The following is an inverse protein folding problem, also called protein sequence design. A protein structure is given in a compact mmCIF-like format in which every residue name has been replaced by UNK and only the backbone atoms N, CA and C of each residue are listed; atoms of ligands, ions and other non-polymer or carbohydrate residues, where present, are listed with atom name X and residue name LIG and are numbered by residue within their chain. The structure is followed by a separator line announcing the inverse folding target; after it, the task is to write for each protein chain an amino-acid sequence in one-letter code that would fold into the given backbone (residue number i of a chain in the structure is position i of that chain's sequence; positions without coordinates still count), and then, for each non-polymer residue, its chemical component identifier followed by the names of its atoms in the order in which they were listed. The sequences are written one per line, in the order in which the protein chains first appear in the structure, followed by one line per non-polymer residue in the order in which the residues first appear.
data_IF_319861963796
#
_entry.id   IF_319861963796
#
_cell.length_a   1.000
_cell.length_b   1.000
_cell.length_c   1.000
_cell.angle_alpha   90.00
_cell.angle_beta   90.00
_cell.angle_gamma   90.00
#
_symmetry.space_group_name_H-M   'P 1'
#
loop_
_entity.id
_entity.type
_entity.pdbx_description
1 polymer ?
#
# COMPACT_ATOMS: atom_id res chain seq x y z
N UNK A 1 -48.75 35.70 -83.05
CA UNK A 1 -47.91 35.23 -82.37
C UNK A 1 -47.91 34.75 -80.74
N UNK A 2 -49.06 33.68 -80.93
CA UNK A 2 -48.45 32.32 -80.75
C UNK A 2 -47.46 32.32 -79.89
N UNK A 3 -46.98 32.17 -78.40
CA UNK A 3 -47.12 31.00 -77.92
C UNK A 3 -47.89 30.86 -76.46
N UNK A 4 -48.88 29.75 -76.24
CA UNK A 4 -48.78 28.41 -76.01
C UNK A 4 -47.76 28.52 -74.38
N UNK A 5 -48.76 27.89 -73.47
CA UNK A 5 -49.15 26.93 -72.79
C UNK A 5 -50.12 26.41 -71.81
N UNK A 6 -50.79 25.65 -71.58
CA UNK A 6 -51.80 25.62 -70.10
C UNK A 6 -50.88 25.06 -69.08
N UNK A 7 -51.98 24.94 -67.35
CA UNK A 7 -50.93 24.58 -66.68
C UNK A 7 -51.07 23.01 -66.11
N UNK A 8 -50.27 22.79 -64.82
CA UNK A 8 -50.43 21.38 -64.18
C UNK A 8 -49.71 21.85 -62.93
N UNK A 9 -50.06 20.94 -61.79
CA UNK A 9 -49.61 21.53 -60.37
C UNK A 9 -49.14 20.73 -59.03
N UNK A 10 -49.47 20.85 -58.03
CA UNK A 10 -49.05 19.73 -56.54
C UNK A 10 -47.85 19.36 -55.94
N UNK A 11 -47.86 20.00 -54.88
CA UNK A 11 -46.69 19.55 -53.54
C UNK A 11 -45.79 20.21 -53.31
N UNK A 12 -45.33 20.67 -52.24
CA UNK A 12 -45.56 20.41 -50.57
C UNK A 12 -44.84 21.38 -50.17
N UNK A 13 -44.98 21.81 -48.82
CA UNK A 13 -44.08 22.14 -48.13
C UNK A 13 -44.33 22.96 -47.24
N UNK A 14 -44.93 22.39 -46.25
CA UNK A 14 -45.39 23.29 -44.87
C UNK A 14 -44.12 23.56 -43.72
N UNK A 15 -44.41 24.58 -43.46
CA UNK A 15 -43.97 25.15 -42.21
C UNK A 15 -44.84 25.93 -41.04
N UNK A 16 -44.92 24.97 -40.39
CA UNK A 16 -45.70 25.23 -39.13
C UNK A 16 -44.62 25.67 -38.15
N UNK A 17 -44.83 26.78 -37.49
CA UNK A 17 -43.97 27.24 -36.26
C UNK A 17 -44.46 26.40 -35.35
N UNK A 18 -44.23 25.64 -34.15
CA UNK A 18 -44.26 25.35 -32.57
C UNK A 18 -43.85 25.78 -31.81
N UNK A 19 -43.80 27.10 -30.84
CA UNK A 19 -44.02 27.25 -29.79
C UNK A 19 -43.31 26.35 -29.29
N UNK A 20 -42.04 25.97 -28.56
CA UNK A 20 -41.83 24.52 -27.31
C UNK A 20 -40.97 25.59 -26.31
N UNK A 21 -41.97 26.50 -25.06
CA UNK A 21 -41.21 26.90 -24.19
C UNK A 21 -40.63 25.53 -23.35
N UNK A 22 -39.26 25.62 -23.64
CA UNK A 22 -38.13 24.81 -22.94
C UNK A 22 -37.92 25.96 -21.65
N UNK A 23 -38.47 25.42 -20.91
CA UNK A 23 -38.12 25.90 -18.98
C UNK A 23 -36.65 24.95 -19.10
N UNK A 24 -35.73 25.44 -19.59
CA UNK A 24 -34.59 25.55 -18.72
C UNK A 24 -34.16 25.79 -17.74
N UNK A 25 -34.74 24.34 -16.38
CA UNK A 25 -34.24 24.57 -15.17
C UNK A 25 -32.54 24.27 -15.84
N UNK A 26 -31.81 25.04 -15.48
CA UNK A 26 -30.09 24.93 -15.35
C UNK A 26 -30.41 24.24 -14.24
N UNK A 27 -30.08 22.80 -14.30
CA UNK A 27 -29.22 22.12 -13.16
C UNK A 27 -27.99 22.84 -13.54
N UNK A 28 -27.44 23.49 -12.95
CA UNK A 28 -26.26 23.96 -12.46
C UNK A 28 -25.68 22.37 -12.02
N UNK A 29 -24.77 21.44 -12.59
CA UNK A 29 -23.98 20.95 -12.61
C UNK A 29 -22.88 21.49 -11.87
N UNK A 30 -22.42 21.59 -10.78
CA UNK A 30 -21.81 22.20 -9.60
C UNK A 30 -21.05 20.31 -10.38
N UNK A 31 -19.90 20.92 -11.47
CA UNK A 31 -19.09 20.27 -11.32
C UNK A 31 -17.91 20.42 -10.25
N UNK A 32 -18.66 19.11 -8.98
CA UNK A 32 -17.87 18.60 -8.00
C UNK A 32 -16.51 18.21 -8.88
N UNK A 33 -15.79 18.75 -9.19
CA UNK A 33 -13.98 18.60 -8.94
C UNK A 33 -14.37 19.28 -7.48
N UNK A 34 -14.10 18.57 -6.55
CA UNK A 34 -13.65 18.79 -5.38
C UNK A 34 -11.92 19.38 -5.77
N UNK A 35 -11.75 20.50 -5.31
CA UNK A 35 -10.87 21.37 -5.31
C UNK A 35 -9.92 20.60 -4.83
N UNK A 36 -8.91 20.19 -4.60
CA UNK A 36 -8.15 19.27 -3.69
C UNK A 36 -7.64 20.12 -2.53
N UNK A 37 -8.32 19.53 -1.28
CA UNK A 37 -8.21 20.33 -0.02
C UNK A 37 -7.06 21.01 0.20
N UNK A 38 -6.70 22.23 0.10
CA UNK A 38 -5.42 23.04 1.06
C UNK A 38 -5.12 22.33 1.74
N UNK A 39 -3.57 21.45 2.41
CA UNK A 39 -3.07 20.86 2.99
C UNK A 39 -2.35 21.64 4.46
N UNK A 40 -2.25 22.96 4.15
CA UNK A 40 -1.62 23.92 4.82
C UNK A 40 -2.46 24.88 5.46
N UNK A 41 -4.02 24.85 5.77
CA UNK A 41 -4.71 25.73 5.67
C UNK A 41 -4.00 26.71 7.81
N UNK A 42 -2.98 25.41 8.21
CA UNK A 42 -3.12 26.18 9.59
C UNK A 42 -1.69 27.10 10.02
N UNK A 43 -0.81 26.69 8.79
CA UNK A 43 0.47 27.08 9.09
C UNK A 43 1.53 26.31 9.22
N UNK A 44 0.96 25.13 9.72
CA UNK A 44 1.79 23.31 10.01
C UNK A 44 2.68 23.56 8.36
N UNK A 45 3.77 22.41 8.42
CA UNK A 45 4.55 23.03 7.55
C UNK A 45 4.30 21.15 7.83
N UNK A 46 4.59 20.58 5.99
CA UNK A 46 4.83 19.24 5.54
C UNK A 46 6.12 18.62 6.32
N UNK A 47 5.25 17.14 6.87
CA UNK A 47 6.66 16.30 7.55
C UNK A 47 6.86 14.88 6.55
N UNK A 48 5.66 14.56 6.05
CA UNK A 48 5.77 13.29 5.07
C UNK A 48 4.74 13.71 3.58
N UNK A 49 4.60 12.92 2.39
CA UNK A 49 4.07 12.90 1.98
C UNK A 49 4.12 11.34 1.31
N UNK A 50 2.62 10.55 1.15
CA UNK A 50 2.75 9.56 0.05
C UNK A 50 2.34 9.43 -0.71
N UNK A 51 3.17 9.32 -2.10
CA UNK A 51 3.28 9.26 -3.24
C UNK A 51 3.21 8.24 -4.01
N UNK A 52 1.82 7.91 -4.98
CA UNK A 52 2.11 7.03 -6.30
C UNK A 52 2.80 7.82 -7.53
N UNK A 53 3.82 6.39 -8.11
CA UNK A 53 4.49 6.70 -9.48
C UNK A 53 3.45 6.48 -10.43
N UNK A 54 3.38 7.24 -11.42
CA UNK A 54 1.99 7.10 -12.27
C UNK A 54 2.22 6.70 -13.46
N UNK A 55 3.99 6.86 -14.24
CA UNK A 55 4.49 7.14 -15.23
C UNK A 55 4.15 7.52 -16.30
N UNK A 56 3.63 8.43 -15.90
CA UNK A 56 2.58 9.70 -16.75
C UNK A 56 3.81 10.75 -17.37
N UNK A 57 3.43 11.24 -18.10
CA UNK A 57 4.85 12.53 -18.76
C UNK A 57 4.14 13.67 -17.56
N UNK A 58 5.00 14.71 -18.40
CA UNK A 58 4.55 16.08 -18.01
C UNK A 58 2.92 16.59 -18.56
N UNK A 59 2.75 15.94 -19.28
CA UNK A 59 1.27 16.46 -20.03
C UNK A 59 0.06 16.61 -18.63
N UNK A 60 0.21 15.25 -17.97
CA UNK A 60 -0.30 14.85 -16.94
C UNK A 60 -0.29 16.00 -15.70
N UNK A 61 0.30 16.65 -15.54
CA UNK A 61 0.44 17.82 -14.54
C UNK A 61 -1.08 18.24 -13.95
N UNK A 62 -1.15 18.41 -13.03
CA UNK A 62 -2.49 18.90 -12.53
C UNK A 62 -2.68 19.26 -11.20
N UNK A 63 -2.09 20.81 -10.83
CA UNK A 63 -2.18 21.34 -9.31
C UNK A 63 -2.68 22.65 -9.02
N UNK A 64 -2.93 22.69 -7.78
CA UNK A 64 -3.18 24.37 -7.30
C UNK A 64 -2.23 25.60 -7.29
N UNK A 65 -0.39 25.07 -7.54
CA UNK A 65 0.45 26.10 -7.26
C UNK A 65 0.65 26.97 -8.51
N UNK A 66 1.41 27.86 -8.60
CA UNK A 66 1.24 28.91 -9.75
C UNK A 66 2.32 28.45 -10.29
N UNK A 67 3.08 28.68 -11.99
CA UNK A 67 3.05 27.90 -12.89
C UNK A 67 4.85 28.23 -12.55
N UNK A 68 5.62 29.47 -11.79
CA UNK A 68 6.66 29.66 -11.72
C UNK A 68 7.31 28.87 -10.40
N UNK A 69 6.34 28.44 -9.49
CA UNK A 69 6.85 27.07 -8.52
C UNK A 69 6.88 25.64 -8.71
N UNK A 70 6.20 25.33 -10.18
CA UNK A 70 6.45 24.09 -10.88
C UNK A 70 7.29 23.92 -11.65
N UNK A 71 7.50 22.86 -11.68
CA UNK A 71 8.74 22.28 -13.03
C UNK A 71 8.87 20.87 -13.28
N UNK A 72 8.26 20.46 -14.79
CA UNK A 72 8.35 18.97 -14.80
C UNK A 72 8.85 19.05 -16.72
N UNK A 73 10.09 18.15 -16.56
CA UNK A 73 10.69 18.27 -17.81
C UNK A 73 11.18 16.54 -17.67
N UNK A 74 10.55 16.00 -18.94
CA UNK A 74 10.89 14.51 -19.54
C UNK A 74 9.75 13.42 -18.98
N UNK A 75 9.65 12.32 -19.39
CA UNK A 75 8.39 11.78 -19.81
C UNK A 75 9.22 9.49 -19.23
N UNK A 76 8.37 9.50 -18.26
CA UNK A 76 9.27 7.83 -18.15
C UNK A 76 8.58 6.82 -18.62
N UNK A 77 7.51 7.42 -19.60
CA UNK A 77 7.26 6.65 -20.91
C UNK A 77 6.25 5.38 -20.29
N UNK A 78 5.89 5.16 -19.26
CA UNK A 78 5.61 4.25 -18.28
C UNK A 78 5.98 2.93 -18.30
N UNK A 79 7.59 3.24 -17.56
CA UNK A 79 8.44 2.09 -17.15
C UNK A 79 7.45 1.40 -15.93
N UNK A 80 7.80 0.11 -15.68
CA UNK A 80 7.37 -0.56 -14.84
C UNK A 80 8.24 -0.40 -13.68
N UNK A 81 9.29 -0.17 -13.35
CA UNK A 81 9.92 -0.12 -12.01
C UNK A 81 10.85 1.21 -12.67
N UNK A 82 11.45 2.34 -11.92
CA UNK A 82 12.48 3.24 -11.96
C UNK A 82 13.05 3.52 -10.36
N UNK A 83 14.47 3.87 -10.96
CA UNK A 83 15.10 4.72 -9.40
C UNK A 83 14.74 6.15 -9.30
N UNK A 84 14.12 6.36 -7.84
CA UNK A 84 13.62 7.91 -7.56
C UNK A 84 14.39 8.39 -6.37
N UNK A 85 15.11 9.25 -6.96
CA UNK A 85 16.23 10.16 -5.71
C UNK A 85 15.14 11.99 -5.33
N UNK A 86 14.60 11.62 -4.01
CA UNK A 86 13.72 12.91 -3.48
C UNK A 86 14.39 13.51 -2.70
N UNK A 87 14.60 15.49 -3.22
CA UNK A 87 15.76 15.99 -2.00
C UNK A 87 15.01 17.39 -2.37
N UNK A 88 16.15 18.46 -1.91
CA UNK A 88 15.76 19.56 -2.03
C UNK A 88 16.84 20.59 -2.90
N UNK A 89 17.23 19.78 -4.10
CA UNK A 89 18.70 20.55 -4.91
C UNK A 89 18.24 20.33 -6.21
N UNK A 90 18.30 20.64 -7.40
CA UNK A 90 18.34 20.03 -8.57
C UNK A 90 18.96 19.43 -8.74
N UNK A 91 20.32 19.25 -8.25
CA UNK A 91 21.27 18.26 -8.69
C UNK A 91 20.52 17.09 -7.41
N UNK A 92 20.58 15.54 -8.07
CA UNK A 92 20.42 14.30 -6.99
C UNK A 92 21.09 14.34 -5.97
N UNK A 93 22.19 14.35 -6.14
CA UNK A 93 23.78 14.31 -5.17
C UNK A 93 24.06 15.17 -4.30
N UNK A 94 22.80 15.95 -4.08
CA UNK A 94 23.12 17.41 -3.19
C UNK A 94 21.92 17.87 -2.36
N UNK A 95 22.45 18.52 -0.84
CA UNK A 95 20.92 18.90 -0.68
C UNK A 95 20.57 17.54 0.54
N UNK A 96 19.56 17.68 1.18
CA UNK A 96 18.82 16.83 2.29
C UNK A 96 18.01 15.83 1.06
N UNK A 97 18.63 14.47 1.51
CA UNK A 97 17.89 13.40 1.21
C UNK A 97 16.28 12.99 1.97
N UNK A 98 15.25 13.00 0.97
CA UNK A 98 14.20 12.81 1.59
C UNK A 98 13.90 11.09 1.28
N UNK A 99 13.83 10.38 0.47
CA UNK A 99 13.84 9.30 0.04
C UNK A 99 14.79 9.14 -1.15
N UNK A 100 15.36 7.56 -1.37
CA UNK A 100 16.26 6.97 -2.23
C UNK A 100 15.44 5.37 -2.50
N UNK A 101 15.57 5.36 -3.88
CA UNK A 101 15.20 3.74 -4.14
C UNK A 101 14.30 2.89 -4.86
N UNK A 102 13.82 2.08 -5.56
CA UNK A 102 13.50 1.75 -6.59
C UNK A 102 11.75 1.51 -6.28
N UNK A 103 11.09 1.74 -7.17
CA UNK A 103 9.70 2.31 -6.82
C UNK A 103 8.85 1.19 -8.68
N UNK A 104 7.87 0.91 -8.50
CA UNK A 104 7.15 0.07 -9.03
C UNK A 104 5.88 1.01 -9.56
N UNK A 105 5.33 1.11 -10.50
CA UNK A 105 4.27 1.53 -11.68
C UNK A 105 3.13 1.51 -10.74
N UNK A 106 2.21 2.33 -10.16
CA UNK A 106 1.08 2.52 -9.07
C UNK A 106 1.52 1.97 -7.53
N UNK A 107 2.71 2.14 -7.44
CA UNK A 107 2.91 1.61 -5.85
C UNK A 107 3.19 2.62 -4.82
N UNK A 108 2.60 2.86 -4.22
CA UNK A 108 2.69 4.58 -3.10
C UNK A 108 4.18 3.93 -2.47
N UNK A 109 4.48 5.27 -2.10
CA UNK A 109 5.86 5.06 -1.28
C UNK A 109 5.86 6.62 -0.78
N UNK A 110 7.00 6.46 0.12
CA UNK A 110 6.85 7.59 1.17
C UNK A 110 7.98 8.37 1.37
N UNK A 111 7.88 9.75 1.29
CA UNK A 111 9.11 11.03 0.98
C UNK A 111 8.86 11.41 2.38
N UNK A 112 9.81 11.26 3.43
CA UNK A 112 10.28 12.33 4.43
C UNK A 112 11.11 13.19 5.03
N UNK A 113 10.96 14.20 5.54
CA UNK A 113 11.73 15.56 6.24
C UNK A 113 12.19 14.68 6.94
N UNK A 114 12.14 13.49 7.86
CA UNK A 114 13.10 12.48 8.78
C UNK A 114 14.46 11.78 7.95
N UNK A 115 14.11 11.34 6.62
CA UNK A 115 15.28 10.66 6.00
C UNK A 115 16.71 11.91 6.12
N UNK A 116 16.41 12.99 6.76
CA UNK A 116 17.03 13.99 6.27
C UNK A 116 17.65 14.53 7.77
N UNK A 117 17.27 14.32 8.64
CA UNK A 117 17.11 14.59 10.46
C UNK A 117 16.67 15.74 10.17
N UNK A 118 15.36 15.82 9.70
CA UNK A 118 14.57 16.94 9.59
C UNK A 118 13.10 17.09 10.09
N UNK A 119 12.42 17.73 10.87
CA UNK A 119 10.98 17.76 11.03
C UNK A 119 10.21 18.30 9.96
N UNK A 120 10.47 18.93 8.85
CA UNK A 120 9.72 19.92 7.50
C UNK A 120 10.88 19.89 6.00
N UNK A 121 9.88 19.60 5.49
CA UNK A 121 10.13 19.67 3.83
C UNK A 121 10.75 21.26 3.70
N UNK A 122 11.58 21.83 3.07
CA UNK A 122 11.65 22.98 2.34
C UNK A 122 11.24 23.75 1.76
N UNK A 123 11.60 25.45 1.21
CA UNK A 123 10.63 25.50 0.13
C UNK A 123 10.40 24.83 -1.08
N UNK A 124 11.62 23.95 -1.53
CA UNK A 124 11.21 23.17 -2.79
C UNK A 124 11.73 21.55 -2.55
N UNK A 125 11.05 21.09 -3.19
CA UNK A 125 11.08 19.35 -3.57
C UNK A 125 11.85 18.86 -4.89
N UNK A 126 12.55 18.52 -5.28
CA UNK A 126 12.80 17.29 -6.41
C UNK A 126 12.73 16.43 -6.38
N UNK A 127 12.32 15.52 -7.42
CA UNK A 127 12.61 14.39 -7.27
C UNK A 127 12.28 14.11 -9.23
N UNK A 128 13.44 13.50 -9.09
CA UNK A 128 14.86 12.41 -9.74
C UNK A 128 14.58 11.22 -10.34
N UNK A 129 13.88 10.41 -11.15
CA UNK A 129 13.18 9.39 -12.06
C UNK A 129 14.24 9.07 -13.05
N UNK A 130 14.90 8.05 -12.74
CA UNK A 130 15.89 7.32 -13.10
C UNK A 130 15.50 5.94 -14.13
N UNK A 131 16.00 5.34 -14.85
CA UNK A 131 15.28 4.36 -15.34
C UNK A 131 16.95 3.15 -14.98
N UNK A 132 16.85 1.74 -15.25
CA UNK A 132 17.69 0.95 -14.33
C UNK A 132 19.23 1.04 -15.12
N UNK A 133 19.50 1.88 -15.80
CA UNK A 133 20.99 2.39 -15.89
C UNK A 133 21.03 3.81 -15.68
N UNK A 134 20.22 4.12 -14.88
CA UNK A 134 20.49 5.59 -14.24
C UNK A 134 20.88 7.02 -15.29
N UNK A 135 19.77 6.80 -16.44
CA UNK A 135 19.21 7.87 -17.59
C UNK A 135 17.89 8.16 -16.88
N UNK A 136 18.30 9.40 -16.16
CA UNK A 136 17.30 10.45 -16.38
C UNK A 136 15.71 10.48 -16.82
N UNK A 137 14.95 10.19 -16.79
CA UNK A 137 13.63 9.95 -17.13
C UNK A 137 13.05 11.38 -17.02
N UNK A 138 12.64 11.76 -16.23
CA UNK A 138 12.22 12.70 -16.00
C UNK A 138 12.36 13.17 -14.31
N UNK A 139 12.51 15.13 -14.16
CA UNK A 139 12.90 15.83 -13.10
C UNK A 139 11.36 16.31 -12.86
N UNK A 140 11.22 16.57 -11.85
CA UNK A 140 9.46 17.21 -11.31
C UNK A 140 9.87 17.92 -10.41
N UNK A 141 10.07 19.43 -9.86
CA UNK A 141 10.12 20.09 -8.80
C UNK A 141 8.50 21.05 -8.39
N UNK A 142 8.01 21.08 -7.61
CA UNK A 142 7.38 22.04 -6.87
C UNK A 142 7.41 22.48 -5.40
N UNK A 143 7.17 23.60 -5.24
CA UNK A 143 6.85 24.02 -3.71
C UNK A 143 6.29 23.90 -2.49
N UNK A 144 7.45 22.84 -1.56
CA UNK A 144 6.60 22.47 -0.47
C UNK A 144 6.20 23.41 1.04
N UNK A 145 6.31 24.43 0.64
CA UNK A 145 6.36 25.66 1.88
C UNK A 145 5.49 25.81 2.44
N UNK A 146 4.04 25.37 1.74
CA UNK A 146 3.31 26.06 2.31
C UNK A 146 3.01 27.23 1.96
N UNK A 147 3.83 28.51 0.54
CA UNK A 147 3.47 29.72 0.52
C UNK A 147 1.96 29.58 -0.79
N UNK A 148 2.03 28.48 -0.61
CA UNK A 148 0.83 28.12 -1.63
C UNK A 148 0.02 26.76 -2.11
N UNK A 149 -1.16 26.48 -2.03
CA UNK A 149 -1.69 25.65 -1.66
C UNK A 149 -0.89 24.19 -2.44
N UNK A 150 -0.81 23.48 -1.23
CA UNK A 150 -0.63 21.73 -1.73
C UNK A 150 -2.23 21.22 -1.34
N UNK A 151 -2.08 20.02 -2.22
CA UNK A 151 -3.33 19.30 -1.87
C UNK A 151 -2.97 17.66 -2.07
N UNK A 152 -3.30 16.44 -1.33
CA UNK A 152 -3.72 15.21 -2.15
C UNK A 152 -4.54 15.68 -3.45
N UNK A 153 -4.03 14.57 -4.00
CA UNK A 153 -4.57 14.67 -5.55
C UNK A 153 -3.81 15.49 -6.39
N UNK A 154 -2.64 16.43 -5.74
CA UNK A 154 -1.85 16.81 -6.83
C UNK A 154 -0.97 16.25 -7.44
N UNK A 155 -1.29 16.13 -9.15
CA UNK A 155 -0.21 15.70 -9.99
C UNK A 155 0.61 16.01 -10.48
N UNK A 156 2.10 16.00 -10.59
CA UNK A 156 3.42 17.21 -11.27
C UNK A 156 3.99 15.72 -12.01
N UNK A 157 3.91 15.59 -13.13
CA UNK A 157 4.07 14.58 -14.20
C UNK A 157 3.95 13.20 -13.41
N UNK A 158 5.20 12.13 -13.63
CA UNK A 158 4.30 11.08 -13.13
C UNK A 158 5.07 10.71 -11.69
N UNK A 159 4.07 12.20 -10.63
CA UNK A 159 4.21 11.64 -9.37
C UNK A 159 2.82 12.27 -8.93
N UNK A 160 2.16 11.10 -7.88
CA UNK A 160 0.44 12.02 -7.97
C UNK A 160 0.93 11.87 -5.89
N UNK A 161 0.18 12.93 -5.64
CA UNK A 161 0.37 12.94 -4.31
C UNK A 161 -0.98 12.20 -3.34
N UNK A 162 -0.84 11.35 -2.90
CA UNK A 162 -2.02 10.65 -2.30
C UNK A 162 -2.05 11.37 -0.78
N UNK A 163 -1.34 11.55 0.01
CA UNK A 163 -1.80 11.44 0.97
C UNK A 163 -0.29 12.61 1.75
N UNK A 164 -0.94 13.46 2.57
CA UNK A 164 0.46 14.63 3.73
C UNK A 164 0.37 14.63 4.90
N UNK A 165 1.24 14.48 5.49
CA UNK A 165 1.18 14.47 6.70
C UNK A 165 2.06 15.93 7.40
N UNK A 166 1.47 16.49 8.12
CA UNK A 166 1.67 18.17 8.52
C UNK A 166 2.91 17.60 10.07
N UNK A 167 3.53 18.67 9.98
CA UNK A 167 4.79 18.75 11.58
C UNK A 167 3.71 19.15 12.91
N UNK A 168 2.39 18.98 12.75
CA UNK A 168 1.61 18.52 14.19
C UNK A 168 1.09 17.16 14.31
N UNK A 169 1.18 16.78 13.21
CA UNK A 169 0.51 14.66 13.07
C UNK A 169 -0.41 14.91 12.29
N UNK A 170 -1.18 16.12 11.57
CA UNK A 170 -2.71 16.26 11.12
C UNK A 170 -1.78 16.10 9.27
N UNK A 171 -3.18 14.82 9.24
CA UNK A 171 -2.96 14.28 7.33
C UNK A 171 -4.28 15.02 6.81
N UNK A 172 -4.07 14.81 5.31
CA UNK A 172 -4.96 15.35 4.19
C UNK A 172 -4.62 14.75 3.20
N UNK A 173 -5.64 14.05 2.68
CA UNK A 173 -5.80 13.45 1.24
C UNK A 173 -6.71 12.11 1.63
N UNK A 174 -6.63 11.01 0.57
CA UNK A 174 -7.26 10.09 0.52
C UNK A 174 -5.90 9.05 1.67
N UNK A 175 -5.89 8.42 2.91
CA UNK A 175 -5.54 7.73 3.06
C UNK A 175 -5.06 6.77 1.91
N UNK A 176 -4.11 6.21 1.44
CA UNK A 176 -3.63 5.01 0.77
C UNK A 176 -4.75 4.31 0.32
N UNK A 177 -5.52 3.27 -0.82
CA UNK A 177 -6.12 2.63 -0.29
C UNK A 177 -5.22 1.79 0.28
N UNK A 178 -4.98 0.96 1.29
CA UNK A 178 -4.87 0.02 1.79
C UNK A 178 -4.94 -1.24 0.40
N UNK A 179 -4.42 -1.69 0.27
CA UNK A 179 -4.32 -2.83 -0.69
C UNK A 179 -4.68 -3.83 0.44
N UNK A 180 -6.32 -3.74 1.00
CA UNK A 180 -6.76 -4.81 1.61
C UNK A 180 -7.26 -5.14 1.07
N UNK A 181 -6.71 -6.89 0.75
CA UNK A 181 -7.24 -7.80 -0.89
C UNK A 181 -8.91 -7.66 -0.10
N UNK A 182 -8.91 -7.52 0.76
CA UNK A 182 -10.79 -7.42 1.45
C UNK A 182 -11.90 -6.25 0.42
N UNK A 183 -11.68 -5.59 0.26
CA UNK A 183 -12.49 -4.29 -0.23
C UNK A 183 -12.65 -4.21 -1.57
N UNK A 184 -11.49 -5.14 -2.55
CA UNK A 184 -11.89 -5.51 -3.76
C UNK A 184 -10.47 -6.62 -4.34
N UNK A 185 -11.14 -7.73 -4.33
CA UNK A 185 -10.57 -8.97 -4.75
C UNK A 185 -9.86 -8.92 -6.03
N UNK A 186 -10.72 -8.34 -6.51
CA UNK A 186 -10.61 -7.73 -8.25
C UNK A 186 -11.35 -8.78 -9.00
N UNK A 187 -12.11 -8.43 -10.12
CA UNK A 187 -12.83 -9.28 -10.59
C UNK A 187 -12.08 -9.74 -11.72
N UNK A 188 -12.56 -11.44 -11.31
CA UNK A 188 -12.13 -12.32 -12.62
C UNK A 188 -13.08 -11.99 -14.07
N UNK A 189 -12.54 -11.10 -14.94
CA UNK A 189 -12.74 -11.13 -15.94
C UNK A 189 -12.84 -11.82 -17.20
N UNK A 190 -13.56 -12.17 -17.79
CA UNK A 190 -13.57 -12.80 -19.24
C UNK A 190 -13.50 -14.57 -18.88
N UNK A 191 -14.60 -14.94 -20.16
CA UNK A 191 -14.57 -16.30 -19.86
C UNK A 191 -13.88 -16.78 -21.12
N UNK A 192 -12.68 -17.19 -20.00
CA UNK A 192 -11.78 -18.26 -20.93
C UNK A 192 -11.79 -19.30 -21.49
N UNK A 193 -13.49 -19.16 -21.84
CA UNK A 193 -13.47 -20.98 -22.67
C UNK A 193 -12.70 -21.57 -24.36
N UNK A 194 -11.94 -20.75 -24.63
CA UNK A 194 -11.73 -20.69 -25.77
C UNK A 194 -10.33 -20.23 -26.12
N UNK A 195 -9.34 -20.46 -25.36
CA UNK A 195 -8.21 -20.08 -25.24
C UNK A 195 -6.56 -20.98 -25.90
N UNK A 196 -7.32 -22.04 -26.26
CA UNK A 196 -6.90 -23.43 -26.87
C UNK A 196 -5.84 -24.19 -25.72
N UNK A 197 -4.77 -24.35 -26.50
CA UNK A 197 -3.57 -25.43 -25.63
C UNK A 197 -3.06 -24.25 -24.20
N UNK A 198 -3.67 -23.02 -23.94
CA UNK A 198 -3.04 -22.36 -22.85
C UNK A 198 -3.90 -22.27 -21.58
N UNK A 199 -5.18 -22.56 -22.33
CA UNK A 199 -6.07 -23.20 -21.01
C UNK A 199 -5.73 -23.47 -19.52
N UNK A 200 -5.71 -21.94 -18.36
CA UNK A 200 -5.19 -23.17 -17.42
C UNK A 200 -5.81 -24.23 -16.67
N UNK A 201 -5.78 -24.87 -15.44
CA UNK A 201 -6.43 -25.67 -15.19
C UNK A 201 -7.50 -24.77 -14.28
N UNK A 202 -8.72 -25.26 -14.31
CA UNK A 202 -9.95 -24.82 -13.30
C UNK A 202 -9.66 -24.85 -12.13
N UNK A 203 -9.65 -23.66 -11.74
CA UNK A 203 -9.03 -22.72 -10.32
C UNK A 203 -10.83 -23.65 -9.66
N UNK A 204 -10.50 -24.68 -8.56
CA UNK A 204 -11.71 -25.72 -7.93
C UNK A 204 -11.76 -25.03 -6.68
N UNK A 205 -11.21 -23.86 -5.99
CA UNK A 205 -11.39 -23.34 -4.97
C UNK A 205 -10.62 -21.75 -4.99
N UNK A 206 -11.64 -21.14 -4.08
CA UNK A 206 -11.15 -19.23 -4.00
C UNK A 206 -11.41 -19.31 -2.73
N UNK A 207 -10.54 -18.73 -1.59
CA UNK A 207 -11.00 -18.39 -0.46
C UNK A 207 -10.67 -17.04 -0.30
N UNK A 208 -11.61 -16.35 0.36
CA UNK A 208 -11.60 -14.64 0.37
C UNK A 208 -10.68 -14.47 1.53
N UNK A 209 -9.81 -13.49 0.86
CA UNK A 209 -8.27 -12.70 2.81
C UNK A 209 -9.20 -13.12 3.81
N UNK A 210 -8.33 -13.51 4.71
CA UNK A 210 -8.56 -12.76 5.84
C UNK A 210 -8.29 -11.26 6.17
N UNK A 211 -9.34 -10.87 7.03
CA UNK A 211 -9.56 -9.26 6.75
C UNK A 211 -10.05 -8.49 7.74
N UNK A 212 -8.99 -9.12 8.76
CA UNK A 212 -9.31 -8.41 9.96
C UNK A 212 -7.58 -7.62 10.44
N UNK A 213 -7.90 -6.44 9.62
CA UNK A 213 -6.79 -5.44 9.74
C UNK A 213 -7.30 -4.67 10.78
N UNK A 214 -7.53 -5.08 12.20
CA UNK A 214 -7.74 -4.42 13.28
C UNK A 214 -6.24 -5.07 13.96
N UNK A 215 -5.85 -3.80 14.51
CA UNK A 215 -4.13 -4.21 14.86
C UNK A 215 -4.13 -5.76 16.06
N UNK A 216 -3.86 -6.79 15.69
CA UNK A 216 -4.60 -7.88 16.95
C UNK A 216 -4.10 -6.83 18.25
N UNK A 217 -5.27 -7.59 18.98
CA UNK A 217 -5.33 -6.66 20.46
C UNK A 217 -4.13 -6.80 20.84
N UNK A 218 -3.33 -5.71 21.67
CA UNK A 218 -1.81 -5.95 22.23
C UNK A 218 -2.06 -7.10 22.77
N UNK A 219 -1.04 -7.64 22.90
CA UNK A 219 -1.36 -8.90 23.98
C UNK A 219 -1.46 -9.14 24.71
N UNK A 220 -2.89 -9.49 24.72
CA UNK A 220 -3.59 -9.67 26.19
C UNK A 220 -3.02 -10.82 27.63
N UNK A 221 -2.91 -10.48 28.54
CA UNK A 221 -2.21 -11.09 29.38
C UNK A 221 -3.17 -12.39 29.83
N UNK A 222 -3.13 -13.12 29.13
CA UNK A 222 -3.97 -14.52 29.65
C UNK A 222 -4.07 -15.11 30.67
N UNK A 223 -3.05 -14.65 31.61
CA UNK A 223 -2.96 -15.26 32.97
C UNK A 223 -3.59 -13.91 33.56
N UNK A 224 -3.81 -12.97 33.31
CA UNK A 224 -4.28 -12.26 34.38
C UNK A 224 -4.91 -12.36 35.96
N UNK A 225 -6.41 -13.40 35.38
CA UNK A 225 -7.57 -13.72 35.99
C UNK A 225 -6.65 -14.90 36.76
N UNK A 226 -5.30 -14.86 37.17
CA UNK A 226 -5.15 -16.02 37.84
C UNK A 226 -4.54 -17.30 37.09
N UNK A 227 -5.53 -17.60 36.30
CA UNK A 227 -5.54 -18.83 34.64
C UNK A 227 -4.11 -19.39 34.51
N UNK A 228 -4.38 -20.54 34.41
CA UNK A 228 -3.11 -21.08 33.92
C UNK A 228 -3.03 -21.54 32.70
N UNK A 229 -2.39 -21.59 31.83
CA UNK A 229 -1.73 -21.84 29.89
C UNK A 229 -2.37 -23.25 30.17
N UNK A 230 -3.22 -24.21 29.81
CA UNK A 230 -2.88 -25.26 29.32
C UNK A 230 -2.86 -25.63 27.86
N UNK A 231 -2.82 -24.75 26.99
CA UNK A 231 -2.81 -25.12 25.65
C UNK A 231 -1.94 -23.72 25.14
N UNK A 232 -0.75 -23.98 24.30
CA UNK A 232 -0.18 -22.68 23.51
C UNK A 232 -0.58 -23.08 21.90
N UNK A 233 -0.95 -22.90 21.19
CA UNK A 233 -0.44 -22.56 19.59
C UNK A 233 0.07 -21.72 18.84
N UNK A 234 1.57 -21.90 18.13
CA UNK A 234 2.26 -21.32 17.60
C UNK A 234 2.99 -21.70 16.15
N UNK A 235 2.93 -20.77 15.91
CA UNK A 235 3.64 -20.72 14.05
C UNK A 235 4.94 -20.62 14.20
N UNK A 236 5.72 -21.92 13.11
CA UNK A 236 6.73 -21.76 13.14
C UNK A 236 7.19 -20.66 11.94
N UNK A 237 8.02 -19.75 11.83
CA UNK A 237 8.31 -18.53 10.98
C UNK A 237 9.84 -18.82 10.48
N UNK A 238 10.46 -19.71 11.10
CA UNK A 238 12.05 -19.88 10.58
C UNK A 238 12.86 -18.54 10.87
N UNK A 239 12.24 -17.92 11.52
CA UNK A 239 13.66 -16.62 11.61
C UNK A 239 14.48 -16.97 13.08
N UNK A 240 15.39 -15.98 12.94
CA UNK A 240 16.53 -16.33 14.43
C UNK A 240 15.64 -15.52 15.56
N UNK A 241 16.72 -15.06 16.56
CA UNK A 241 16.25 -14.47 17.81
C UNK A 241 16.19 -13.42 17.49
N UNK A 242 16.54 -12.84 16.36
CA UNK A 242 16.27 -10.84 16.65
C UNK A 242 14.72 -10.93 16.14
N UNK A 243 13.66 -12.03 16.03
CA UNK A 243 12.49 -11.68 16.00
C UNK A 243 11.77 -11.72 16.94
N UNK A 244 12.29 -12.07 18.07
CA UNK A 244 12.03 -11.95 19.73
C UNK A 244 10.90 -11.05 20.10
N UNK A 245 9.68 -11.21 20.10
CA UNK A 245 9.09 -10.09 20.52
C UNK A 245 8.39 -10.62 21.67
N UNK A 246 8.49 -9.93 22.76
CA UNK A 246 7.46 -9.94 24.05
C UNK A 246 7.48 -9.38 25.21
N UNK A 247 6.43 -9.34 25.94
CA UNK A 247 5.67 -8.53 26.90
C UNK A 247 6.64 -8.72 28.44
N UNK A 248 7.42 -9.82 28.47
CA UNK A 248 7.48 -10.77 29.97
C UNK A 248 9.16 -9.57 30.50
N UNK A 249 9.21 -10.14 32.01
CA UNK A 249 10.70 -10.06 32.06
C UNK A 249 11.54 -10.48 31.36
N UNK A 250 13.04 -9.70 31.37
CA UNK A 250 13.68 -10.10 30.74
C UNK A 250 14.82 -11.43 31.22
N UNK A 251 14.44 -12.09 32.66
CA UNK A 251 14.96 -12.91 33.20
C UNK A 251 14.02 -14.55 32.92
N UNK A 252 12.52 -14.39 32.16
CA UNK A 252 11.76 -15.25 31.94
C UNK A 252 11.88 -15.68 30.91
N UNK A 253 12.52 -15.01 29.71
CA UNK A 253 12.40 -15.46 28.36
C UNK A 253 13.93 -15.83 28.29
N UNK A 254 14.56 -16.61 26.99
CA UNK A 254 15.96 -16.26 26.40
C UNK A 254 15.83 -17.60 25.27
N UNK A 255 15.80 -16.92 24.13
CA UNK A 255 16.03 -17.68 22.53
C UNK A 255 18.01 -18.04 22.40
N UNK A 256 18.07 -19.15 21.52
CA UNK A 256 19.17 -19.28 21.23
C UNK A 256 19.27 -19.95 19.38
N UNK A 257 20.20 -19.85 19.13
CA UNK A 257 20.05 -20.90 18.07
C UNK A 257 19.69 -20.13 16.58
N UNK A 258 19.70 -20.55 15.67
CA UNK A 258 19.19 -19.97 14.34
C UNK A 258 18.72 -21.59 13.28
N UNK A 259 17.32 -21.35 12.94
CA UNK A 259 16.69 -22.15 11.97
C UNK A 259 16.54 -21.93 10.43
N UNK A 260 17.59 -20.58 10.26
CA UNK A 260 17.70 -20.24 8.63
C UNK A 260 16.48 -20.63 7.71
N UNK A 261 15.51 -20.04 8.09
CA UNK A 261 14.41 -20.70 7.44
C UNK A 261 14.03 -22.00 7.00
N UNK A 262 14.33 -23.04 7.64
CA UNK A 262 14.58 -24.39 7.06
C UNK A 262 12.73 -25.09 6.85
N UNK A 263 12.50 -25.33 5.46
CA UNK A 263 11.18 -25.60 5.17
C UNK A 263 10.82 -26.76 5.93
N UNK A 264 11.04 -27.76 6.90
CA UNK A 264 10.56 -28.86 7.62
C UNK A 264 11.66 -28.64 8.79
N UNK A 265 11.07 -28.41 9.84
CA UNK A 265 11.97 -28.93 11.48
C UNK A 265 11.07 -29.76 12.04
N UNK A 266 12.02 -30.58 13.08
CA UNK A 266 11.58 -31.53 14.02
C UNK A 266 11.66 -30.33 15.42
N UNK A 267 10.36 -30.20 15.91
CA UNK A 267 10.03 -29.25 17.06
C UNK A 267 9.53 -30.19 18.44
N UNK A 268 10.48 -30.03 19.61
CA UNK A 268 9.96 -30.62 20.87
C UNK A 268 9.91 -29.62 21.92
N UNK A 269 8.20 -29.71 22.22
CA UNK A 269 8.22 -28.52 23.21
C UNK A 269 8.06 -29.36 24.39
N UNK A 270 8.61 -28.74 25.71
CA UNK A 270 8.82 -29.88 27.04
C UNK A 270 9.41 -28.79 28.04
N UNK A 271 8.74 -29.13 29.38
CA UNK A 271 8.97 -28.73 30.77
C UNK A 271 11.05 -28.60 30.93
N UNK A 272 11.47 -29.36 30.38
CA UNK A 272 13.10 -29.27 30.20
C UNK A 272 13.46 -29.02 28.84
N UNK A 273 14.43 -28.31 28.96
CA UNK A 273 15.81 -28.47 27.54
C UNK A 273 16.28 -29.25 27.15
N UNK A 274 16.03 -29.56 25.90
CA UNK A 274 16.50 -31.07 24.96
C UNK A 274 15.24 -32.08 24.93
N UNK A 275 13.83 -31.58 25.55
CA UNK A 275 13.11 -32.70 25.31
C UNK A 275 12.79 -33.10 26.42
N UNK A 276 14.02 -33.01 27.24
CA UNK A 276 13.60 -33.38 29.12
C UNK A 276 12.45 -33.69 30.04
N UNK A 277 11.85 -34.61 30.44
CA UNK A 277 10.84 -34.24 31.64
C UNK A 277 9.38 -34.27 30.45
N UNK A 278 8.39 -33.69 30.88
CA UNK A 278 7.38 -33.70 30.38
C UNK A 278 7.06 -32.78 28.39
N UNK A 279 6.73 -33.83 28.30
CA UNK A 279 6.51 -33.19 26.90
C UNK A 279 4.96 -32.91 26.26
N UNK A 280 4.78 -31.81 25.82
CA UNK A 280 3.88 -31.26 25.69
C UNK A 280 3.01 -31.17 24.01
N UNK A 281 4.47 -31.34 23.18
CA UNK A 281 4.39 -31.60 21.65
C UNK A 281 5.59 -32.16 21.39
N UNK A 282 5.27 -33.19 20.40
CA UNK A 282 6.77 -33.33 19.56
C UNK A 282 6.22 -33.70 18.09
N UNK A 283 6.93 -33.45 17.08
CA UNK A 283 6.78 -33.54 15.73
C UNK A 283 7.36 -32.58 14.66
N UNK A 284 7.62 -33.29 13.41
CA UNK A 284 7.54 -32.48 11.88
C UNK A 284 6.71 -31.21 11.85
N UNK A 285 6.97 -30.09 11.98
CA UNK A 285 6.46 -28.85 10.95
C UNK A 285 7.19 -28.09 10.23
N UNK A 286 6.12 -27.23 9.64
CA UNK A 286 6.47 -26.91 8.46
C UNK A 286 6.46 -25.49 8.10
N UNK A 287 7.59 -24.35 7.49
CA UNK A 287 7.18 -23.38 7.15
C UNK A 287 5.91 -22.39 7.02
N UNK A 288 5.53 -21.90 8.29
CA UNK A 288 4.11 -21.11 8.21
C UNK A 288 3.00 -21.98 9.08
N UNK A 289 3.40 -23.15 9.11
CA UNK A 289 2.40 -24.25 9.64
C UNK A 289 2.42 -24.11 11.24
N UNK A 290 1.24 -24.27 11.84
CA UNK A 290 0.47 -24.01 13.32
C UNK A 290 0.93 -25.88 13.88
N UNK A 291 1.50 -25.61 15.39
CA UNK A 291 1.38 -26.74 16.03
C UNK A 291 0.88 -26.18 17.25
N UNK A 292 0.40 -27.11 17.81
CA UNK A 292 -0.07 -26.63 19.58
C UNK A 292 0.27 -27.44 20.79
N UNK A 293 1.38 -26.79 21.56
CA UNK A 293 1.53 -27.97 23.01
C UNK A 293 0.29 -27.48 23.93
N UNK A 294 -0.03 -29.03 24.02
CA UNK A 294 -1.21 -29.59 25.30
C UNK A 294 -0.64 -29.98 26.27
N UNK A 295 -0.93 -29.35 27.31
CA UNK A 295 -0.34 -30.31 28.68
C UNK A 295 -1.44 -31.28 28.99
N UNK A 296 -2.13 -31.76 28.65
CA UNK A 296 -3.07 -32.94 28.61
C UNK A 296 -1.97 -34.43 28.04
N UNK A 297 -1.36 -33.92 26.65
CA UNK A 297 -0.37 -34.85 26.38
C UNK A 297 0.70 -35.39 27.42
N UNK A 298 1.13 -34.74 28.64
CA UNK A 298 1.81 -35.18 29.69
C UNK A 298 0.55 -35.92 31.18
N UNK A 299 -0.09 -35.36 30.51
CA UNK A 299 -1.43 -35.88 31.86
C UNK A 299 -1.27 -34.60 32.75
N UNK A 300 -1.40 -33.56 32.26
CA UNK A 300 -1.50 -32.66 33.43
C UNK A 300 -2.47 -31.66 32.96
N UNK A 301 -3.31 -30.45 33.51
CA UNK A 301 -4.16 -29.75 33.60
C UNK A 301 -3.42 -28.31 33.16
N UNK A 302 -2.38 -28.29 33.18
CA UNK A 302 -1.81 -27.02 32.39
C UNK A 302 -0.23 -27.21 32.00
N UNK A 303 0.34 -26.59 31.35
CA UNK A 303 1.63 -26.25 31.43
C UNK A 303 2.40 -25.75 32.70
N UNK A 304 3.66 -26.49 32.47
CA UNK A 304 4.32 -25.83 33.79
C UNK A 304 5.06 -24.40 33.58
N UNK A 305 5.88 -24.10 34.55
CA UNK A 305 6.21 -22.48 34.98
C UNK A 305 7.88 -22.27 33.71
N UNK A 306 8.17 -23.32 33.26
CA UNK A 306 9.29 -23.37 31.91
C UNK A 306 8.47 -24.08 30.84
N UNK A 307 9.03 -23.56 29.83
CA UNK A 307 8.34 -24.15 28.36
C UNK A 307 9.52 -24.19 27.27
N UNK A 308 9.98 -24.88 26.90
CA UNK A 308 10.97 -24.87 26.23
C UNK A 308 10.55 -25.50 24.76
N UNK A 309 11.23 -24.96 23.58
CA UNK A 309 10.52 -25.14 22.45
C UNK A 309 11.45 -25.48 21.98
N UNK A 310 12.32 -26.79 21.64
CA UNK A 310 13.22 -27.09 21.00
C UNK A 310 13.35 -27.42 19.88
N UNK A 311 13.99 -26.80 18.49
CA UNK A 311 14.17 -27.03 17.03
C UNK A 311 15.38 -27.77 16.32
N UNK A 312 14.65 -28.88 15.90
CA UNK A 312 15.87 -29.72 15.32
C UNK A 312 16.11 -29.85 13.70
N UNK A 313 16.69 -30.12 13.21
CA UNK A 313 16.87 -30.56 11.74
C UNK A 313 15.76 -31.77 11.58
N UNK A 314 15.29 -31.92 10.94
CA UNK A 314 14.62 -33.45 10.53
C UNK A 314 14.82 -34.63 10.77
N UNK A 315 16.10 -34.62 10.85
CA UNK A 315 17.08 -35.91 11.43
C UNK A 315 17.09 -35.58 12.72
N UNK A 316 16.58 -34.85 13.66
CA UNK A 316 16.67 -35.20 15.04
C UNK A 316 18.06 -34.76 15.53
N UNK A 317 18.89 -34.11 15.07
CA UNK A 317 20.27 -33.50 15.72
C UNK A 317 20.15 -32.16 15.49
#
# INVERSE_FOLDING_TARGET
MIKHYLPKPFLAAIRIAFLAAFLFTAFTSNSLWAQAEDCCTDGNKIAAMTITYTGEDCSATSHNQNPDKVTCNGDPAGKQTVHIIVNNKQNPDEGNLFFEGDVQLGTPFTVEAATAGKDEFKAETWFHIFDDQWNLLQEVRFHTSCSQPIAAGNQFGSIHIDNVVLTNGDQCGETPPECNPCDDGGLIADDEAFCGPFDPEIITEVEAPDCDNTPPPPPADCCADGNKIAQLTMTYTGEDCSATSHSQDPDKVSCDGDPLYATTVHIVASEKKGGDGKVWFEGDVNLGEQFTLDASNANESRLKSNTWVDIYSPSGQ
#
